data_IF_797205184556
#
_entry.id   IF_797205184556
#
_cell.length_a   1.000
_cell.length_b   1.000
_cell.length_c   1.000
_cell.angle_alpha   90.00
_cell.angle_beta   90.00
_cell.angle_gamma   90.00
#
_symmetry.space_group_name_H-M   'P 1'
#
loop_
_entity.id
_entity.type
_entity.pdbx_description
1 polymer ?
#
# COMPACT_ATOMS: atom_id res chain seq x y z
N UNK A 1 5.47 2.18 -21.38
CA UNK A 1 4.29 1.94 -20.09
C UNK A 1 3.71 1.08 -19.57
N UNK A 2 3.53 0.27 -18.56
CA UNK A 2 2.81 -0.25 -17.95
C UNK A 2 0.79 0.35 -17.70
N UNK A 3 -0.19 0.49 -17.93
CA UNK A 3 -1.13 1.60 -17.27
C UNK A 3 -0.77 1.35 -15.99
N UNK A 4 -0.72 2.37 -15.35
CA UNK A 4 -1.24 2.67 -14.03
C UNK A 4 -2.81 2.08 -13.68
N UNK A 5 -2.58 1.04 -12.20
CA UNK A 5 -3.68 0.76 -11.77
C UNK A 5 -4.13 2.25 -10.77
N UNK A 6 -5.57 1.77 -10.95
CA UNK A 6 -6.02 2.83 -10.24
C UNK A 6 -5.89 2.84 -8.17
N UNK A 7 -5.83 1.66 -8.07
CA UNK A 7 -4.78 1.43 -6.42
C UNK A 7 -3.90 2.39 -6.46
N UNK A 8 -2.68 1.85 -7.38
CA UNK A 8 -1.23 2.49 -7.17
C UNK A 8 -1.73 4.00 -7.25
N UNK A 9 -2.25 4.69 -7.98
CA UNK A 9 -2.55 6.05 -7.85
C UNK A 9 -3.46 6.83 -6.61
N UNK A 10 -4.26 5.86 -6.46
CA UNK A 10 -4.84 6.17 -5.26
C UNK A 10 -4.17 6.19 -3.57
N UNK A 11 -3.11 4.85 -3.33
CA UNK A 11 -2.06 4.95 -2.73
C UNK A 11 -1.19 6.05 -2.82
N UNK A 12 -0.57 6.14 -3.97
CA UNK A 12 0.08 7.15 -4.19
C UNK A 12 -0.54 8.61 -3.77
N UNK A 13 -1.85 8.98 -4.17
CA UNK A 13 -2.52 10.43 -3.57
C UNK A 13 -2.63 10.44 -2.09
N UNK A 14 -3.26 9.53 -1.55
CA UNK A 14 -3.73 9.21 0.14
C UNK A 14 -2.16 9.63 1.03
N UNK A 15 -1.27 8.55 0.36
CA UNK A 15 0.04 8.86 1.02
C UNK A 15 0.72 10.42 1.06
N UNK A 16 0.61 11.42 -0.21
CA UNK A 16 0.51 12.66 -0.84
C UNK A 16 -0.13 13.31 0.51
N UNK A 17 -1.39 13.20 0.28
CA UNK A 17 -2.40 14.21 1.21
C UNK A 17 -2.16 14.33 2.72
N UNK A 18 -1.72 12.75 3.48
CA UNK A 18 -1.45 12.43 4.64
C UNK A 18 0.14 13.32 4.86
N UNK A 19 0.89 13.63 4.00
CA UNK A 19 2.43 13.99 4.12
C UNK A 19 2.25 15.70 4.17
N UNK A 20 0.98 15.87 3.22
CA UNK A 20 0.73 17.55 3.20
C UNK A 20 0.20 17.99 4.22
N UNK A 21 -1.00 17.00 4.76
CA UNK A 21 -1.75 17.48 5.91
C UNK A 21 -0.84 17.80 6.99
N UNK A 22 0.01 16.80 7.09
CA UNK A 22 1.43 17.12 8.68
C UNK A 22 1.86 17.85 8.25
N UNK A 23 2.80 18.31 7.12
CA UNK A 23 3.58 19.77 6.63
C UNK A 23 2.96 20.72 7.04
N UNK A 24 1.03 21.10 6.81
CA UNK A 24 0.76 22.68 7.61
C UNK A 24 0.30 22.22 8.60
N UNK A 25 -0.37 20.96 9.34
CA UNK A 25 -0.60 20.79 10.71
C UNK A 25 0.66 19.99 11.23
N UNK A 26 1.53 20.30 11.65
CA UNK A 26 2.31 19.20 12.76
C UNK A 26 2.14 18.75 13.72
N UNK A 27 1.56 19.35 14.45
CA UNK A 27 0.82 18.79 15.60
C UNK A 27 -1.11 18.45 15.91
N UNK A 28 -1.12 18.28 14.46
CA UNK A 28 -2.95 18.04 14.18
C UNK A 28 -3.31 17.16 15.22
N UNK A 29 -2.78 16.00 15.53
CA UNK A 29 -3.11 15.21 16.99
C UNK A 29 -2.85 15.38 17.98
N UNK A 30 -1.92 16.71 18.12
CA UNK A 30 -1.43 17.02 19.83
C UNK A 30 -2.44 18.41 20.58
N UNK A 31 -2.60 19.44 19.40
CA UNK A 31 -3.10 20.76 19.77
C UNK A 31 -4.40 20.48 19.98
N UNK A 32 -5.02 19.14 20.01
CA UNK A 32 -6.70 19.26 20.01
C UNK A 32 -7.19 19.46 21.81
N UNK A 33 -7.02 20.35 22.43
CA UNK A 33 -6.78 20.65 23.56
C UNK A 33 -8.95 20.16 24.13
N UNK A 34 -8.94 18.63 24.11
CA UNK A 34 -10.11 18.40 24.66
C UNK A 34 -10.34 16.45 24.43
N UNK A 35 -10.04 16.13 24.86
CA UNK A 35 -10.57 14.86 25.08
C UNK A 35 -10.27 13.88 23.44
N UNK A 36 -9.51 14.26 23.17
CA UNK A 36 -8.46 13.23 21.94
C UNK A 36 -7.35 13.21 21.87
N UNK A 37 -6.53 13.84 22.97
CA UNK A 37 -5.11 13.61 22.59
C UNK A 37 -4.87 12.30 22.93
N UNK A 38 -5.05 11.51 24.09
CA UNK A 38 -4.86 9.94 24.52
C UNK A 38 -5.45 8.78 23.13
N UNK A 39 -6.32 9.74 22.44
CA UNK A 39 -6.71 8.60 20.64
C UNK A 39 -5.49 8.77 20.31
N UNK A 40 -4.77 9.43 20.06
CA UNK A 40 -3.17 9.74 18.85
C UNK A 40 -2.34 9.54 19.64
N UNK A 41 -2.44 8.99 20.81
CA UNK A 41 -0.82 8.67 21.51
C UNK A 41 -0.43 7.52 21.48
N UNK A 42 -1.43 6.53 21.18
CA UNK A 42 -0.87 4.73 20.13
C UNK A 42 -0.53 4.88 19.30
N UNK A 43 -0.51 5.85 18.14
CA UNK A 43 -0.87 5.80 16.87
C UNK A 43 0.71 7.28 16.40
N UNK A 44 0.98 7.77 17.22
CA UNK A 44 2.42 8.74 17.58
C UNK A 44 3.14 7.55 17.91
N UNK A 45 3.03 6.90 18.98
CA UNK A 45 3.87 5.61 19.57
C UNK A 45 4.35 4.74 18.64
N UNK A 46 3.80 4.65 17.50
CA UNK A 46 4.12 3.78 16.89
C UNK A 46 5.21 3.77 16.00
N UNK A 47 5.22 5.27 15.26
CA UNK A 47 5.68 6.19 14.63
C UNK A 47 6.40 6.92 14.73
N UNK A 48 6.63 7.39 16.58
CA UNK A 48 7.46 7.90 17.33
C UNK A 48 6.94 9.26 17.14
N UNK A 49 6.88 9.96 15.90
CA UNK A 49 6.35 11.67 15.84
C UNK A 49 5.05 11.68 14.45
N UNK A 50 4.78 12.93 14.69
CA UNK A 50 3.91 13.22 13.57
C UNK A 50 4.69 13.57 12.32
N UNK A 51 5.97 13.72 12.55
CA UNK A 51 6.92 14.28 11.58
C UNK A 51 7.61 13.13 10.91
N UNK A 52 7.70 11.62 11.82
CA UNK A 52 8.53 10.80 10.77
C UNK A 52 7.14 10.50 9.82
N UNK A 53 5.75 10.29 11.02
CA UNK A 53 4.80 9.42 9.66
C UNK A 53 4.12 10.37 8.50
N UNK A 54 5.04 11.95 8.42
CA UNK A 54 4.79 12.43 7.50
C UNK A 54 5.87 12.12 6.06
N UNK A 55 7.07 11.90 7.19
CA UNK A 55 8.08 11.32 6.03
C UNK A 55 7.79 10.31 5.32
N UNK A 56 7.54 9.18 6.28
CA UNK A 56 7.10 7.87 5.68
C UNK A 56 5.84 8.28 5.03
N UNK A 57 5.26 8.65 4.85
CA UNK A 57 4.03 8.95 4.07
C UNK A 57 4.41 9.48 2.50
N UNK A 58 5.34 10.51 2.76
CA UNK A 58 6.34 11.12 2.02
C UNK A 58 6.86 10.53 0.93
N UNK A 59 8.06 8.97 1.95
CA UNK A 59 8.51 8.00 0.81
C UNK A 59 7.51 6.83 0.45
N UNK A 60 6.36 6.49 0.97
CA UNK A 60 5.10 5.46 0.11
C UNK A 60 4.79 6.38 -1.12
N UNK A 61 4.33 7.91 -1.37
CA UNK A 61 4.12 8.11 -1.77
C UNK A 61 5.15 8.53 -3.50
N UNK A 62 6.85 8.44 -2.98
CA UNK A 62 7.00 8.55 -4.00
C UNK A 62 7.66 7.24 -4.70
N UNK A 63 7.98 6.00 -3.68
CA UNK A 63 7.84 4.44 -4.17
C UNK A 63 6.54 4.18 -4.95
N UNK A 64 5.55 4.48 -4.54
CA UNK A 64 4.49 4.57 -5.99
C UNK A 64 4.47 5.30 -6.93
N UNK A 65 5.21 6.91 -6.98
CA UNK A 65 5.07 7.35 -8.18
C UNK A 65 6.30 6.58 -9.48
N UNK A 66 7.77 6.34 -8.52
CA UNK A 66 8.25 5.48 -8.66
C UNK A 66 8.54 3.74 -9.70
N UNK A 67 7.02 3.63 -8.94
CA UNK A 67 6.62 2.50 -9.53
C UNK A 67 5.43 2.33 -10.87
N UNK A 68 4.85 3.05 -10.92
CA UNK A 68 4.32 3.50 -12.14
C UNK A 68 4.83 3.50 -13.42
N UNK A 69 6.50 3.69 -13.09
CA UNK A 69 7.53 3.61 -14.42
C UNK A 69 7.57 1.93 -14.52
N UNK A 70 8.06 0.88 -13.66
CA UNK A 70 8.27 -0.58 -13.64
C UNK A 70 7.38 -1.16 -13.99
N UNK A 71 8.18 -2.35 -14.68
CA UNK A 71 7.37 -3.32 -15.06
C UNK A 71 7.89 -4.83 -14.91
N UNK A 72 8.58 -4.62 -13.83
CA UNK A 72 9.05 -5.89 -12.84
C UNK A 72 8.41 -6.43 -11.78
N UNK A 73 7.03 -7.46 -11.98
CA UNK A 73 6.48 -7.62 -11.05
C UNK A 73 6.63 -7.65 -9.75
N UNK A 74 8.32 -8.33 -9.23
CA UNK A 74 8.89 -8.54 -8.36
C UNK A 74 8.67 -7.25 -7.59
N UNK A 75 9.39 -6.10 -7.79
CA UNK A 75 8.61 -5.03 -7.13
C UNK A 75 8.08 -4.12 -7.37
N UNK A 76 7.00 -4.44 -8.25
CA UNK A 76 5.72 -3.78 -7.97
C UNK A 76 4.44 -4.21 -6.39
N UNK A 77 5.25 -5.73 -6.36
CA UNK A 77 4.73 -6.91 -5.44
C UNK A 77 5.41 -6.10 -3.71
N UNK A 78 6.31 -6.14 -3.94
CA UNK A 78 7.03 -4.89 -2.67
C UNK A 78 6.65 -4.10 -2.45
N UNK A 79 6.51 -3.38 -3.35
CA UNK A 79 5.47 -2.16 -3.41
C UNK A 79 4.37 -2.10 -2.92
N UNK A 80 3.48 -2.73 -3.26
CA UNK A 80 2.25 -3.13 -2.72
C UNK A 80 2.20 -3.77 -1.39
N UNK A 81 3.25 -4.62 -1.12
CA UNK A 81 3.17 -5.20 0.71
C UNK A 81 3.59 -3.78 1.22
N UNK A 82 4.48 -2.54 0.68
CA UNK A 82 4.81 -1.81 1.49
C UNK A 82 3.65 -0.89 1.88
N UNK A 83 2.75 -0.18 0.78
CA UNK A 83 1.87 0.21 1.06
C UNK A 83 0.36 -0.50 1.60
N UNK A 84 0.34 -1.58 1.79
CA UNK A 84 -0.64 -2.32 2.60
C UNK A 84 -0.67 -2.17 3.99
N UNK A 85 0.88 -2.37 4.22
CA UNK A 85 1.47 -2.23 5.81
C UNK A 85 1.31 -0.98 6.06
N UNK A 86 1.61 0.44 5.32
CA UNK A 86 1.38 1.47 5.84
C UNK A 86 -0.03 1.61 6.05
N UNK A 87 -0.89 1.09 5.30
CA UNK A 87 -2.61 1.25 5.08
C UNK A 87 -2.77 0.76 6.39
N UNK A 88 -2.51 -0.65 6.66
CA UNK A 88 -3.14 -1.44 7.85
C UNK A 88 -2.63 -0.48 9.46
N UNK A 89 -1.44 0.32 9.31
CA UNK A 89 -0.77 1.00 10.40
C UNK A 89 -1.90 2.07 10.36
N UNK A 90 -2.11 2.67 9.63
CA UNK A 90 -3.26 4.07 9.32
C UNK A 90 -4.47 3.25 9.87
N UNK A 91 -4.80 1.90 9.62
CA UNK A 91 -6.28 1.85 9.90
C UNK A 91 -6.10 1.15 11.42
N UNK A 92 -5.36 0.42 11.82
CA UNK A 92 -5.36 0.41 13.07
C UNK A 92 -5.23 1.43 14.22
N UNK A 93 -4.42 2.63 13.98
CA UNK A 93 -4.97 3.67 14.68
C UNK A 93 -6.80 4.13 14.86
N UNK A 94 -7.18 4.01 13.61
CA UNK A 94 -8.82 4.22 13.64
C UNK A 94 -9.30 3.38 14.20
N UNK A 95 -9.09 1.74 14.13
CA UNK A 95 -9.85 1.19 14.65
C UNK A 95 -9.44 1.04 16.39
N UNK A 96 -8.18 1.51 17.22
CA UNK A 96 -8.04 1.41 18.37
C UNK A 96 -8.63 2.57 19.00
N UNK A 97 -8.98 3.83 18.06
CA UNK A 97 -9.01 5.05 19.15
C UNK A 97 -10.34 5.50 18.81
N UNK A 98 -11.11 5.51 17.56
CA UNK A 98 -12.41 5.64 17.28
C UNK A 98 -13.13 5.23 16.12
N UNK A 99 -13.49 3.95 16.00
CA UNK A 99 -13.67 3.47 14.48
C UNK A 99 -15.33 4.42 14.56
N UNK A 100 -14.34 4.90 13.07
CA UNK A 100 -15.33 5.85 12.67
C UNK A 100 -15.80 5.43 11.06
N UNK A 101 -16.72 6.44 10.16
CA UNK A 101 -16.49 6.20 8.82
C UNK A 101 -15.35 5.98 7.86
N UNK A 102 -14.37 6.43 8.30
CA UNK A 102 -13.04 6.61 7.95
C UNK A 102 -12.29 5.43 8.06
N UNK A 103 -12.67 4.90 9.48
CA UNK A 103 -12.27 3.18 9.67
C UNK A 103 -12.43 2.30 8.52
N UNK A 104 -14.20 2.46 8.18
CA UNK A 104 -14.81 1.42 7.61
C UNK A 104 -14.36 1.34 5.83
N UNK A 105 -14.00 3.32 5.44
CA UNK A 105 -13.42 3.06 4.35
C UNK A 105 -12.11 2.74 4.15
N UNK A 106 -11.17 2.75 4.88
CA UNK A 106 -9.88 2.44 5.11
C UNK A 106 -9.48 0.72 5.05
N UNK A 107 -10.46 0.27 5.54
CA UNK A 107 -10.64 -1.73 5.39
C UNK A 107 -11.15 -1.66 4.43
N UNK A 108 -12.11 -1.19 3.56
CA UNK A 108 -12.17 -1.10 2.10
C UNK A 108 -11.47 -1.48 1.48
N UNK A 109 -10.48 -0.22 1.75
CA UNK A 109 -9.19 -0.18 0.52
C UNK A 109 -8.02 -1.34 0.82
N UNK A 110 -7.79 -1.89 1.92
CA UNK A 110 -6.76 -2.34 2.61
C UNK A 110 -7.38 -4.01 1.72
N UNK A 111 -8.88 -4.26 2.24
CA UNK A 111 -8.90 -5.70 1.23
C UNK A 111 -8.74 -5.43 0.14
N UNK A 112 -9.59 -4.36 -0.74
CA UNK A 112 -8.83 -4.57 -2.34
C UNK A 112 -7.49 -4.49 -2.78
N UNK A 113 -6.70 -3.63 -1.77
CA UNK A 113 -4.67 -3.94 -1.68
C UNK A 113 -4.30 -5.40 -1.74
N UNK A 114 -5.13 -5.67 -0.70
CA UNK A 114 -4.61 -7.44 -0.77
C UNK A 114 -5.32 -8.20 -2.04
N UNK A 115 -6.54 -8.08 -2.34
CA UNK A 115 -7.10 -8.71 -3.44
C UNK A 115 -6.41 -8.61 -5.14
N UNK A 116 -5.82 -7.31 -4.99
CA UNK A 116 -4.96 -7.26 -6.17
C UNK A 116 -3.13 -7.20 -5.69
N UNK A 117 -2.70 -7.34 -4.54
CA UNK A 117 -1.62 -8.46 -4.63
C UNK A 117 -1.46 -9.70 -4.45
N UNK A 118 -2.56 -10.78 -4.23
CA UNK A 118 -2.97 -11.81 -4.98
C UNK A 118 -2.65 -11.79 -6.19
N UNK A 119 -3.25 -11.04 -6.59
CA UNK A 119 -3.61 -11.29 -8.50
C UNK A 119 -2.49 -11.24 -8.68
N UNK A 120 -1.42 -10.24 -8.53
CA UNK A 120 -0.04 -9.83 -8.84
C UNK A 120 0.85 -11.01 -8.50
N UNK A 121 0.64 -11.93 -7.52
CA UNK A 121 1.48 -12.70 -6.95
C UNK A 121 1.25 -14.03 -8.00
N UNK A 122 0.19 -14.45 -8.32
CA UNK A 122 -0.35 -15.31 -9.57
C UNK A 122 -0.12 -15.02 -10.55
N UNK A 123 -0.12 -14.09 -11.21
CA UNK A 123 0.78 -13.77 -12.48
C UNK A 123 1.73 -13.63 -12.43
N UNK A 124 3.14 -13.42 -11.27
CA UNK A 124 4.12 -13.91 -11.23
C UNK A 124 4.73 -15.27 -11.10
N UNK A 125 4.00 -16.32 -10.29
CA UNK A 125 4.09 -17.23 -10.71
C UNK A 125 4.21 -18.23 -12.20
N UNK A 126 2.70 -17.97 -12.21
CA UNK A 126 2.66 -18.22 -13.84
C UNK A 126 3.69 -17.60 -14.88
N UNK A 127 4.26 -16.75 -14.78
CA UNK A 127 5.17 -16.41 -15.48
C UNK A 127 6.46 -17.07 -15.76
N UNK A 128 7.08 -17.47 -13.89
CA UNK A 128 7.74 -18.18 -13.68
C UNK A 128 7.45 -19.49 -14.41
N UNK A 129 5.87 -20.06 -14.09
CA UNK A 129 6.04 -21.40 -14.95
C UNK A 129 5.89 -21.46 -15.90
N UNK A 130 6.05 -20.61 -16.82
CA UNK A 130 5.67 -20.46 -18.52
C UNK A 130 7.36 -20.61 -18.61
N UNK A 131 8.19 -19.76 -17.90
CA UNK A 131 9.67 -19.81 -18.45
C UNK A 131 10.29 -21.09 -18.51
N UNK A 132 9.80 -21.50 -16.75
CA UNK A 132 10.54 -22.81 -16.34
C UNK A 132 10.08 -23.84 -17.73
N UNK A 133 8.52 -23.82 -18.08
CA UNK A 133 8.54 -24.94 -19.36
C UNK A 133 9.03 -24.82 -20.63
N UNK A 134 9.28 -23.56 -21.11
CA UNK A 134 10.10 -22.67 -22.38
C UNK A 134 11.43 -23.39 -22.43
N UNK A 135 12.11 -23.52 -21.05
CA UNK A 135 13.58 -23.31 -20.87
C UNK A 135 13.54 -24.76 -20.81
N UNK A 136 12.58 -25.81 -20.45
CA UNK A 136 12.80 -27.76 -20.84
C UNK A 136 11.83 -28.14 -22.03
N UNK A 137 11.95 -27.05 -22.76
CA UNK A 137 11.49 -27.58 -23.91
C UNK A 137 9.73 -28.34 -24.11
N UNK A 138 8.85 -28.08 -22.90
CA UNK A 138 8.00 -28.72 -22.55
C UNK A 138 6.51 -27.96 -23.23
N UNK A 139 6.81 -27.19 -24.51
CA UNK A 139 6.03 -26.37 -25.27
C UNK A 139 5.75 -27.62 -26.54
N UNK A 140 5.68 -28.27 -27.02
CA UNK A 140 5.44 -29.91 -27.73
C UNK A 140 4.58 -30.52 -27.41
N UNK A 141 4.54 -31.01 -26.15
CA UNK A 141 3.61 -31.89 -25.70
C UNK A 141 2.29 -32.16 -25.39
N UNK A 142 1.73 -30.29 -25.41
CA UNK A 142 0.84 -30.35 -25.82
C UNK A 142 0.17 -29.98 -27.13
N UNK A 143 0.89 -29.64 -27.75
CA UNK A 143 0.20 -29.79 -29.45
C UNK A 143 0.02 -31.03 -30.06
N UNK A 144 0.46 -31.94 -29.50
CA UNK A 144 0.26 -33.25 -29.88
C UNK A 144 -0.86 -34.07 -29.57
N UNK A 145 -1.91 -33.71 -28.60
CA UNK A 145 -2.64 -34.11 -27.78
C UNK A 145 -4.24 -33.70 -28.59
N UNK A 146 -3.81 -32.91 -29.42
CA UNK A 146 -5.21 -32.74 -30.07
C UNK A 146 -5.16 -33.27 -31.62
#
# INVERSE_FOLDING_TARGET
MRSPKYNEIFVMMFSLYVWFTLSVEPELFTSTNGKSGDIYDTYIGMVGTQNNLAWISLGVSLLYLANLFTRKYGLIIIVHVIGMIYYLFINASFLINYPNIAFGVLSLVSIWLFMDLMKLIDITEEEKARKIKEKNGLNDCESLKR
#
